data_IF_360720262863
#
_entry.id   IF_360720262863
#
_cell.length_a   1.000
_cell.length_b   1.000
_cell.length_c   1.000
_cell.angle_alpha   90.00
_cell.angle_beta   90.00
_cell.angle_gamma   90.00
#
_symmetry.space_group_name_H-M   'P 1'
#
loop_
_entity.id
_entity.type
_entity.pdbx_description
1 polymer ?
#
# COMPACT_ATOMS: atom_id res chain seq x y z
N UNK A 1 -4.42 10.44 -2.26
CA UNK A 1 -5.97 9.87 -3.44
C UNK A 1 -5.26 8.30 -2.92
N UNK A 2 -4.21 7.09 -3.52
CA UNK A 2 -3.55 6.21 -3.91
C UNK A 2 -4.09 5.95 -2.25
N UNK A 3 -3.11 6.36 -1.15
CA UNK A 3 -3.94 5.21 0.01
C UNK A 3 -5.22 5.01 0.59
N UNK A 4 -6.14 5.76 -0.09
CA UNK A 4 -7.96 5.14 0.34
C UNK A 4 -7.85 4.28 -0.67
N UNK A 5 -7.10 3.32 -1.14
CA UNK A 5 -7.30 2.24 -2.21
C UNK A 5 -6.52 0.88 -2.17
N UNK A 6 -5.90 1.33 -0.58
CA UNK A 6 -4.96 -0.08 -0.43
C UNK A 6 -5.37 -0.41 1.05
N UNK A 7 -5.22 -1.58 1.60
CA UNK A 7 -5.69 -2.28 3.22
C UNK A 7 -4.51 -1.71 3.93
N UNK A 8 -2.85 -1.52 3.55
CA UNK A 8 -1.97 -1.32 4.10
C UNK A 8 -0.87 -0.76 3.26
N UNK A 9 0.17 -0.21 4.22
CA UNK A 9 1.63 -0.30 3.25
C UNK A 9 2.75 -0.53 3.99
N UNK A 10 3.77 -0.98 3.02
CA UNK A 10 5.05 -1.25 3.27
C UNK A 10 5.41 0.31 3.04
N UNK A 11 5.89 0.61 3.84
CA UNK A 11 7.46 1.88 4.08
C UNK A 11 8.85 1.48 3.72
N UNK A 12 9.59 1.78 2.32
CA UNK A 12 10.72 1.16 2.49
C UNK A 12 11.58 2.16 2.80
N UNK A 13 12.66 1.91 3.56
CA UNK A 13 13.76 2.97 3.94
C UNK A 13 14.85 1.81 3.58
N UNK A 14 15.77 2.69 3.06
CA UNK A 14 17.20 2.40 3.19
C UNK A 14 18.03 2.25 4.33
N UNK A 15 18.63 1.14 4.55
CA UNK A 15 19.51 0.80 5.53
C UNK A 15 20.77 1.64 6.13
N UNK A 16 21.16 2.19 5.15
CA UNK A 16 22.18 3.35 5.18
C UNK A 16 21.65 4.78 5.60
N UNK A 17 20.95 5.45 4.68
CA UNK A 17 20.38 6.43 4.38
C UNK A 17 19.34 6.79 5.66
N UNK A 18 18.67 5.80 5.78
CA UNK A 18 17.09 5.95 6.94
C UNK A 18 16.23 6.58 6.27
N UNK A 19 15.28 6.89 7.26
CA UNK A 19 13.68 7.82 6.77
C UNK A 19 14.24 9.21 6.23
N UNK A 20 14.25 9.47 4.70
CA UNK A 20 13.99 10.55 4.63
C UNK A 20 12.67 11.50 4.61
N UNK A 21 12.92 12.86 4.08
CA UNK A 21 12.33 13.76 4.47
C UNK A 21 10.64 13.46 3.52
N UNK A 22 10.82 12.61 2.72
CA UNK A 22 9.39 11.80 1.82
C UNK A 22 8.72 10.44 2.64
N UNK A 23 9.78 9.97 3.52
CA UNK A 23 9.14 8.72 4.37
C UNK A 23 8.16 9.69 5.14
N UNK A 24 9.01 10.70 5.75
CA UNK A 24 8.06 11.05 7.06
C UNK A 24 6.73 11.60 6.58
N UNK A 25 6.40 12.18 5.07
CA UNK A 25 5.13 12.70 4.60
C UNK A 25 4.17 11.49 4.30
N UNK A 26 4.73 10.66 3.77
CA UNK A 26 4.09 8.99 3.16
C UNK A 26 3.80 8.63 5.09
N UNK A 27 4.67 8.46 5.55
CA UNK A 27 4.13 7.66 6.85
C UNK A 27 2.96 8.35 7.67
N UNK A 28 3.38 9.97 7.38
CA UNK A 28 1.87 10.58 8.24
C UNK A 28 0.76 10.36 8.07
N UNK A 29 0.70 10.39 6.28
CA UNK A 29 -0.53 9.92 5.43
C UNK A 29 -0.90 8.43 5.87
N UNK A 30 0.03 7.21 6.28
CA UNK A 30 -0.43 6.12 6.19
C UNK A 30 -1.11 6.11 8.01
N UNK A 31 -0.49 6.99 9.11
CA UNK A 31 -1.31 6.87 10.37
C UNK A 31 -2.03 7.78 10.16
N UNK A 32 -2.61 8.90 9.69
CA UNK A 32 -3.98 9.49 9.69
C UNK A 32 -5.10 8.30 8.64
N UNK A 33 -4.39 7.31 8.27
CA UNK A 33 -6.11 6.88 7.70
C UNK A 33 -6.18 5.74 8.31
N UNK A 34 -4.89 5.41 9.79
CA UNK A 34 -5.09 4.17 10.76
C UNK A 34 -4.62 2.78 9.45
N UNK A 35 -3.62 2.98 8.29
CA UNK A 35 -3.60 1.90 7.49
C UNK A 35 -2.34 1.37 8.54
N UNK A 36 -2.31 -0.13 8.36
CA UNK A 36 -1.57 -1.17 9.19
C UNK A 36 0.00 -0.65 8.15
N UNK A 37 1.24 -0.50 8.44
CA UNK A 37 2.51 0.09 8.09
C UNK A 37 3.59 -1.73 8.51
N UNK A 38 3.52 -2.09 7.55
CA UNK A 38 5.31 -2.99 7.45
C UNK A 38 5.92 -2.13 7.58
N UNK A 39 7.27 -1.81 7.99
CA UNK A 39 8.73 -1.55 7.98
C UNK A 39 9.53 -2.63 7.25
N UNK A 40 9.77 -1.89 6.00
CA UNK A 40 10.89 -2.89 5.20
C UNK A 40 12.53 -2.24 4.86
N UNK A 41 13.45 -2.54 5.88
CA UNK A 41 14.74 -1.94 5.76
C UNK A 41 15.41 -2.48 4.87
N UNK A 42 15.57 -2.02 3.35
CA UNK A 42 16.49 -2.63 2.19
C UNK A 42 17.52 -2.21 2.07
N UNK A 43 18.49 -2.74 1.15
CA UNK A 43 19.82 -3.10 0.91
C UNK A 43 20.61 -3.01 1.99
N UNK A 44 19.67 -3.88 3.15
CA UNK A 44 21.08 -4.62 3.99
C UNK A 44 22.06 -5.57 3.92
N UNK A 45 22.42 -5.71 2.75
CA UNK A 45 23.75 -6.32 1.66
C UNK A 45 24.69 -5.50 1.55
N UNK A 46 24.72 -3.74 1.78
CA UNK A 46 25.70 -2.63 1.40
C UNK A 46 26.45 -3.04 2.73
N UNK A 47 27.83 -2.59 2.62
CA UNK A 47 29.00 -2.77 3.58
C UNK A 47 28.91 -1.74 5.04
N UNK A 48 28.07 -0.59 4.22
CA UNK A 48 27.56 0.49 4.96
C UNK A 48 26.35 0.20 5.78
N UNK A 49 25.12 -0.83 5.84
CA UNK A 49 24.69 -0.59 6.10
C UNK A 49 24.26 -0.79 7.49
N UNK A 50 23.43 -0.06 7.99
CA UNK A 50 22.90 0.22 9.71
C UNK A 50 21.89 -0.39 10.14
N UNK A 51 20.90 -1.39 9.40
CA UNK A 51 19.36 -1.75 9.62
C UNK A 51 18.84 -1.50 11.46
N UNK A 52 19.40 -1.94 12.14
CA UNK A 52 19.09 -1.71 13.42
C UNK A 52 19.11 -0.42 14.16
N UNK A 53 20.34 0.56 13.64
CA UNK A 53 20.01 2.08 14.31
C UNK A 53 18.70 2.90 13.17
N UNK A 54 18.49 2.51 11.58
CA UNK A 54 17.73 2.72 10.90
C UNK A 54 16.19 1.98 11.22
N UNK A 55 16.27 1.44 12.17
CA UNK A 55 14.99 0.74 12.90
C UNK A 55 14.70 2.03 13.99
N UNK A 56 15.03 2.55 14.79
CA UNK A 56 15.56 3.08 16.01
C UNK A 56 15.18 4.67 15.59
N UNK A 57 15.77 4.82 13.99
CA UNK A 57 15.23 6.38 13.89
C UNK A 57 13.61 6.21 13.08
N UNK A 58 13.49 5.29 12.30
CA UNK A 58 12.05 5.08 12.35
C UNK A 58 11.32 4.86 12.98
N UNK A 59 10.93 4.26 14.41
CA UNK A 59 10.85 4.40 15.32
C UNK A 59 10.66 5.91 15.90
N UNK A 60 11.48 6.60 16.23
CA UNK A 60 11.79 8.13 16.69
C UNK A 60 10.69 8.42 15.64
N UNK A 61 10.97 8.34 14.29
CA UNK A 61 9.97 9.04 13.41
C UNK A 61 8.33 8.76 13.39
N UNK A 62 8.22 7.64 14.15
CA UNK A 62 6.45 7.19 14.25
C UNK A 62 5.76 8.22 16.07
N UNK A 63 7.23 8.10 16.59
CA UNK A 63 6.78 8.63 17.77
C UNK A 63 6.54 10.27 17.60
N UNK A 64 7.04 11.11 17.07
CA UNK A 64 7.38 12.59 16.30
C UNK A 64 6.25 12.70 15.47
N UNK A 65 4.96 11.65 14.66
CA UNK A 65 3.91 11.52 14.12
C UNK A 65 3.01 11.30 15.03
N UNK A 66 3.19 10.98 16.49
CA UNK A 66 1.77 11.24 17.47
C UNK A 66 1.21 9.68 17.34
N UNK A 67 2.42 8.96 16.75
CA UNK A 67 1.95 6.83 16.52
C UNK A 67 1.26 6.94 17.79
N UNK A 68 0.06 5.92 17.64
CA UNK A 68 -0.54 5.13 18.37
C UNK A 68 0.48 3.61 19.07
N UNK A 69 0.37 3.31 20.27
CA UNK A 69 0.98 2.02 20.30
C UNK A 69 0.98 0.75 19.89
N UNK A 70 -0.22 0.75 19.01
CA UNK A 70 -0.48 -0.01 17.96
C UNK A 70 0.08 -0.15 16.65
N UNK A 71 0.64 1.17 16.50
CA UNK A 71 1.03 1.45 15.37
C UNK A 71 2.60 1.56 15.62
N UNK A 72 2.85 1.63 16.66
CA UNK A 72 4.54 1.45 16.87
C UNK A 72 4.50 0.26 17.27
N UNK A 73 3.67 -0.87 17.05
CA UNK A 73 3.96 -2.35 17.50
C UNK A 73 3.70 -2.95 15.83
N UNK A 74 4.67 -2.52 14.93
CA UNK A 74 4.30 -2.79 13.46
C UNK A 74 5.87 -3.97 13.39
N UNK A 75 5.38 -4.61 12.21
CA UNK A 75 6.54 -5.61 11.80
C UNK A 75 7.99 -5.21 11.44
N UNK A 76 9.14 -5.11 11.56
CA UNK A 76 9.84 -4.89 10.49
C UNK A 76 10.79 -5.62 10.04
N UNK A 77 10.70 -5.82 8.46
CA UNK A 77 11.75 -7.16 7.89
C UNK A 77 12.89 -5.96 6.61
N UNK A 78 13.45 -6.82 7.04
CA UNK A 78 14.94 -6.66 6.87
C UNK A 78 15.47 -7.66 5.24
N UNK A 79 15.53 -6.20 4.50
CA UNK A 79 15.41 -6.88 3.09
C UNK A 79 17.28 -6.58 2.08
N UNK A 80 17.31 -7.29 1.07
CA UNK A 80 18.20 -6.69 -0.02
C UNK A 80 17.32 -7.47 -1.08
N UNK A 81 16.97 -6.22 -1.85
CA UNK A 81 15.99 -6.46 -2.79
C UNK A 81 17.03 -7.17 -4.14
N UNK A 82 18.10 -6.45 -4.32
CA UNK A 82 19.45 -6.82 -5.53
C UNK A 82 19.63 -8.24 -5.15
N UNK A 83 19.16 -9.38 -4.10
CA UNK A 83 19.35 -10.26 -3.72
C UNK A 83 18.79 -11.19 -3.87
N UNK A 84 16.96 -10.58 -3.83
CA UNK A 84 15.96 -11.55 -3.70
C UNK A 84 16.05 -11.71 -2.50
N UNK A 85 16.22 -11.38 -1.17
CA UNK A 85 16.19 -11.92 0.32
C UNK A 85 15.36 -11.20 0.93
N UNK A 86 14.85 -11.67 2.32
CA UNK A 86 14.19 -10.75 3.39
C UNK A 86 14.09 -11.66 4.60
N UNK A 87 14.33 -11.36 5.82
CA UNK A 87 14.50 -11.61 6.94
C UNK A 87 13.63 -11.06 8.14
N UNK A 88 12.95 -11.39 8.95
CA UNK A 88 12.89 -10.61 10.15
C UNK A 88 13.44 -10.76 11.21
N UNK A 89 14.81 -11.58 11.40
CA UNK A 89 15.71 -11.69 11.88
C UNK A 89 17.23 -11.44 11.24
N UNK A 90 18.20 -10.52 11.87
CA UNK A 90 19.03 -10.52 11.42
C UNK A 90 20.41 -11.20 11.53
N UNK A 91 20.17 -12.14 12.75
CA UNK A 91 20.97 -13.49 12.90
C UNK A 91 20.72 -14.58 12.34
N UNK A 92 19.39 -14.64 11.38
CA UNK A 92 18.84 -15.72 9.76
C UNK A 92 19.57 -15.49 8.76
N UNK A 93 20.14 -15.79 7.94
CA UNK A 93 20.20 -16.10 6.35
C UNK A 93 18.87 -16.40 6.06
N UNK A 94 18.39 -15.70 5.36
CA UNK A 94 17.33 -15.85 4.08
C UNK A 94 17.74 -16.10 3.06
N UNK A 95 17.28 -16.80 1.97
CA UNK A 95 17.91 -16.67 0.44
C UNK A 95 16.32 -16.26 -0.72
N UNK A 96 15.59 -16.28 0.12
CA UNK A 96 14.21 -15.76 -0.56
C UNK A 96 13.65 -14.26 0.09
N UNK A 97 12.27 -13.75 -0.76
CA UNK A 97 11.37 -13.17 -0.17
C UNK A 97 10.45 -13.48 1.28
N UNK A 98 10.52 -14.44 0.94
CA UNK A 98 9.06 -15.47 1.64
C UNK A 98 8.71 -14.83 2.83
N UNK A 99 10.04 -14.16 3.44
CA UNK A 99 9.48 -13.98 4.96
C UNK A 99 8.69 -12.19 5.37
N UNK A 100 8.71 -11.83 3.90
CA UNK A 100 8.23 -10.41 3.41
C UNK A 100 6.72 -11.02 3.01
N UNK A 101 6.38 -11.45 2.27
CA UNK A 101 4.87 -12.37 1.78
C UNK A 101 4.42 -12.68 2.95
N UNK A 102 4.99 -13.70 3.80
CA UNK A 102 4.34 -13.83 5.35
C UNK A 102 4.08 -12.94 5.97
N UNK A 103 4.59 -11.98 5.86
CA UNK A 103 4.76 -10.63 7.26
C UNK A 103 3.52 -9.72 6.57
N UNK A 104 3.51 -9.84 5.36
CA UNK A 104 2.57 -9.12 4.31
C UNK A 104 0.90 -9.82 4.37
N UNK A 105 0.86 -10.89 4.48
CA UNK A 105 0.09 -12.26 4.32
C UNK A 105 -0.97 -12.04 5.93
N UNK A 106 0.15 -12.08 7.26
CA UNK A 106 -0.03 -11.91 8.20
C UNK A 106 -0.56 -10.92 9.31
N UNK A 107 -0.27 -9.57 8.59
CA UNK A 107 -0.31 -8.73 8.98
C UNK A 107 -1.17 -7.59 8.66
N UNK A 108 -1.52 -7.40 7.36
CA UNK A 108 -2.33 -7.03 6.02
C UNK A 108 -3.66 -7.32 6.42
N UNK A 109 -4.92 -6.63 6.16
CA UNK A 109 -6.38 -7.60 6.36
C UNK A 109 -6.60 -7.66 4.83
N UNK A 110 -7.53 -8.82 4.60
CA UNK A 110 -7.57 -9.21 3.14
C UNK A 110 -8.67 -7.90 3.03
N UNK A 111 -8.79 -7.43 1.65
CA UNK A 111 -9.80 -6.96 0.99
C UNK A 111 -11.04 -7.08 1.58
N UNK A 112 -11.80 -6.25 2.35
CA UNK A 112 -13.17 -6.71 2.59
C UNK A 112 -14.48 -6.18 1.27
N UNK A 113 -15.25 -7.04 1.28
CA UNK A 113 -16.20 -6.92 0.40
C UNK A 113 -17.49 -7.90 -0.08
N UNK A 114 -18.23 -7.57 -0.76
CA UNK A 114 -19.38 -8.77 -0.68
C UNK A 114 -19.07 -9.08 -2.19
N UNK A 115 -18.68 -10.42 -2.86
CA UNK A 115 -18.35 -10.38 -4.78
C UNK A 115 -19.72 -10.53 -5.44
N UNK A 116 -20.57 -11.05 -4.85
CA UNK A 116 -21.95 -11.31 -5.24
C UNK A 116 -23.01 -10.04 -5.12
N UNK A 117 -22.52 -8.99 -4.24
CA UNK A 117 -22.94 -7.77 -4.33
C UNK A 117 -23.27 -6.72 -5.87
N UNK A 118 -23.96 -6.19 -5.79
CA UNK A 118 -23.86 -4.74 -6.92
C UNK A 118 -22.60 -4.69 -7.03
N UNK A 119 -22.07 -3.84 -7.75
CA UNK A 119 -21.02 -3.29 -8.26
C UNK A 119 -20.74 -2.23 -7.54
N UNK A 120 -19.62 -1.80 -6.99
CA UNK A 120 -19.34 -0.73 -6.05
C UNK A 120 -18.19 -0.35 -6.55
N UNK A 121 -17.64 0.79 -7.42
CA UNK A 121 -16.24 0.83 -7.79
C UNK A 121 -15.98 2.37 -7.07
N UNK A 122 -15.50 2.92 -6.26
CA UNK A 122 -14.94 4.11 -6.30
C UNK A 122 -14.09 4.64 -7.12
N UNK A 123 -14.21 5.29 -7.84
CA UNK A 123 -13.30 6.50 -8.97
C UNK A 123 -12.27 7.18 -7.92
N UNK A 124 -11.15 7.14 -7.34
CA UNK A 124 -9.90 7.54 -6.91
C UNK A 124 -9.29 8.96 -7.84
N UNK A 125 -9.19 8.53 -8.85
CA UNK A 125 -8.43 9.20 -10.57
C UNK A 125 -9.16 8.61 -11.35
N UNK A 126 -8.14 10.20 -12.90
CA UNK A 126 -8.89 9.51 -14.09
C UNK A 126 -7.60 10.39 -14.45
N UNK A 127 -7.52 8.61 -15.28
CA UNK A 127 -6.21 8.70 -16.40
C UNK A 127 -6.42 9.16 -18.01
N UNK A 128 -5.81 9.38 -18.98
CA UNK A 128 -6.39 9.18 -20.60
C UNK A 128 -5.78 8.64 -21.15
N UNK A 129 -5.87 8.41 -22.22
CA UNK A 129 -5.61 7.45 -23.48
C UNK A 129 -5.89 7.56 -24.45
N UNK A 130 -4.95 8.20 -25.52
CA UNK A 130 -5.75 8.33 -26.66
C UNK A 130 -6.22 7.29 -27.62
N UNK A 131 -6.01 6.21 -26.90
CA UNK A 131 -6.69 4.89 -27.71
C UNK A 131 -7.72 4.53 -27.22
N UNK A 132 -8.07 4.28 -26.10
CA UNK A 132 -9.02 3.57 -25.10
C UNK A 132 -9.55 5.32 -24.63
N UNK A 133 -9.15 6.66 -24.33
CA UNK A 133 -10.38 7.57 -24.11
C UNK A 133 -9.83 7.25 -22.26
N UNK A 134 -10.59 7.56 -21.66
CA UNK A 134 -10.67 8.17 -20.20
C UNK A 134 -10.81 6.71 -19.45
N UNK A 135 -10.05 6.76 -18.34
CA UNK A 135 -9.49 5.56 -17.57
C UNK A 135 -9.63 6.29 -15.97
N UNK A 136 -10.53 5.34 -15.70
CA UNK A 136 -10.95 5.55 -13.93
C UNK A 136 -10.20 4.43 -13.11
N UNK A 137 -9.46 5.06 -12.17
CA UNK A 137 -8.49 4.14 -11.78
C UNK A 137 -9.45 4.03 -10.17
N UNK A 138 -9.53 2.81 -9.58
CA UNK A 138 -10.22 2.69 -8.44
C UNK A 138 -10.12 1.83 -7.96
N UNK A 139 -10.99 1.73 -6.62
CA UNK A 139 -11.23 0.37 -5.50
C UNK A 139 -12.53 -0.75 -5.90
N UNK A 140 -12.84 -1.90 -6.09
CA UNK A 140 -13.83 -2.44 -6.15
C UNK A 140 -13.98 -2.81 -4.67
N UNK A 141 -15.02 -1.88 -4.08
CA UNK A 141 -15.30 -2.35 -2.99
C UNK A 141 -16.53 -3.53 -2.43
N UNK A 142 -17.43 -3.61 -3.81
CA UNK A 142 -18.35 -4.82 -3.86
C UNK A 142 -18.79 -5.27 -5.04
N UNK A 143 -18.95 -6.44 -5.58
CA UNK A 143 -19.48 -7.15 -6.76
C UNK A 143 -18.37 -7.20 -8.20
N UNK A 144 -18.42 -7.23 -8.51
CA UNK A 144 -17.62 -7.66 -9.97
C UNK A 144 -17.91 -6.84 -10.96
N UNK A 145 -16.24 -6.41 -11.59
CA UNK A 145 -16.48 -5.51 -12.68
C UNK A 145 -16.20 -6.21 -14.15
N UNK A 146 -16.67 -6.38 -15.09
CA UNK A 146 -16.34 -7.38 -16.13
C UNK A 146 -16.12 -6.59 -17.67
N UNK A 147 -15.50 -6.55 -18.42
CA UNK A 147 -15.42 -6.43 -20.14
C UNK A 147 -16.81 -6.42 -20.66
N UNK A 148 -17.33 -5.24 -21.13
CA UNK A 148 -18.64 -5.15 -21.62
C UNK A 148 -19.67 -5.03 -20.52
N UNK A 149 -19.34 -5.31 -19.70
CA UNK A 149 -20.36 -5.18 -18.07
C UNK A 149 -21.34 -3.45 -18.99
N UNK A 150 -22.09 -3.31 -18.38
CA UNK A 150 -23.04 -2.07 -18.36
C UNK A 150 -22.92 -1.53 -16.90
N UNK A 151 -22.71 -0.22 -16.58
CA UNK A 151 -22.35 0.52 -14.98
C UNK A 151 -23.07 1.48 -15.45
N UNK A 152 -23.60 2.32 -14.19
CA UNK A 152 -23.55 3.89 -13.82
C UNK A 152 -22.89 4.46 -13.07
N UNK A 153 -22.29 5.47 -13.86
CA UNK A 153 -21.33 6.30 -13.07
C UNK A 153 -22.40 7.50 -12.85
N UNK A 154 -22.38 7.69 -11.09
CA UNK A 154 -22.98 8.46 -10.52
C UNK A 154 -22.08 9.38 -10.12
N UNK A 155 -22.33 10.50 -9.73
CA UNK A 155 -21.40 11.72 -9.06
C UNK A 155 -21.98 11.91 -7.61
N UNK A 156 -21.47 12.07 -6.46
CA UNK A 156 -21.80 12.41 -5.07
C UNK A 156 -22.13 13.64 -4.91
N UNK A 157 -21.80 14.50 -5.15
CA UNK A 157 -22.16 16.13 -5.57
C UNK A 157 -22.97 16.64 -6.40
N UNK A 158 -23.70 15.61 -7.50
CA UNK A 158 -24.83 15.49 -8.34
C UNK A 158 -25.22 14.05 -8.26
N UNK A 159 -26.21 13.94 -7.27
CA UNK A 159 -27.06 11.93 -7.65
C UNK A 159 -28.06 12.39 -8.61
N UNK A 160 -28.69 13.13 -9.12
CA UNK A 160 -29.42 13.75 -10.53
C UNK A 160 -28.53 12.68 -12.16
N UNK A 161 -27.43 13.45 -11.64
CA UNK A 161 -26.80 13.12 -12.48
C UNK A 161 -25.77 11.59 -12.98
N UNK A 162 -26.83 10.96 -13.50
CA UNK A 162 -26.46 9.64 -13.87
C UNK A 162 -26.12 9.38 -15.63
N UNK A 163 -24.41 8.45 -15.42
CA UNK A 163 -24.78 8.32 -17.08
C UNK A 163 -24.34 6.69 -17.10
N UNK A 164 -25.43 5.90 -17.86
CA UNK A 164 -24.69 4.57 -18.26
C UNK A 164 -23.80 4.62 -19.33
N UNK A 165 -22.54 3.67 -18.85
CA UNK A 165 -21.52 4.06 -19.52
C UNK A 165 -21.46 2.12 -19.76
N UNK A 166 -20.88 1.45 -20.69
CA UNK A 166 -20.11 0.22 -20.90
C UNK A 166 -18.54 -0.03 -20.68
N UNK A 167 -17.76 -0.68 -19.87
CA UNK A 167 -16.37 -1.11 -20.03
C UNK A 167 -15.86 -1.55 -21.13
N UNK A 168 -15.17 -0.79 -21.78
CA UNK A 168 -14.43 -1.44 -22.70
C UNK A 168 -13.11 -2.14 -22.47
N UNK A 169 -12.71 -2.03 -21.36
CA UNK A 169 -11.36 -2.49 -21.24
C UNK A 169 -10.78 -2.17 -19.59
N UNK A 170 -10.40 -3.43 -19.30
CA UNK A 170 -9.97 -3.44 -18.19
C UNK A 170 -8.35 -4.26 -17.94
N UNK A 171 -7.40 -3.27 -16.67
CA UNK A 171 -6.28 -2.96 -16.95
C UNK A 171 -5.75 -3.99 -15.03
#
# INVERSE_FOLDING_TARGET
>A
RVLKMVNGVILVVDAFEGPMPQTRFVLRKALELQLPVIVCINKCDRPEARPLEVQDEVLELFLELDATDEQLDCPFVYASAKNGSATTNLTVKNKDMKPLFDTILDYIPAPEGDPDAGLQLLISTIDYNEYVGRIGVGKVDNGKVSVNQEVVIVNHHDPDSTKRVKVSKLY
#
